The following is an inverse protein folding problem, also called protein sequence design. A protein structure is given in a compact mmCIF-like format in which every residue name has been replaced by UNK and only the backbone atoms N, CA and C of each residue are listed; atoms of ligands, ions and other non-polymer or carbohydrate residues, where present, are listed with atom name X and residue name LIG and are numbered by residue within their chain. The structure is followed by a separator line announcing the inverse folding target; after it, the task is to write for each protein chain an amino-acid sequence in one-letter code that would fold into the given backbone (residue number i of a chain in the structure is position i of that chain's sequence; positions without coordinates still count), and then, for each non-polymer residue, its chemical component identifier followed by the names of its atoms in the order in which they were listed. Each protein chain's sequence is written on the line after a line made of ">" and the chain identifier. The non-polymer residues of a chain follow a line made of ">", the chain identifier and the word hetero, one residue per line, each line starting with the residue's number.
data_IF_952383765936
#
_entry.id   IF_952383765936
#
_cell.length_a   1.000
_cell.length_b   1.000
_cell.length_c   1.000
_cell.angle_alpha   90.00
_cell.angle_beta   90.00
_cell.angle_gamma   90.00
#
_symmetry.space_group_name_H-M   'P 1'
#
loop_
_entity.id
_entity.type
_entity.pdbx_description
1 polymer ?
#
# COMPACT_ATOMS: atom_id res chain seq x y z
N UNK A 1 -19.39 3.61 -27.91
CA UNK A 1 -20.91 2.98 -27.51
C UNK A 1 -22.52 3.10 -27.48
N UNK A 2 -22.61 4.62 -27.02
CA UNK A 2 -23.69 5.02 -26.97
C UNK A 2 -24.66 4.69 -25.69
N UNK A 3 -23.67 4.83 -24.67
CA UNK A 3 -23.98 4.51 -23.19
C UNK A 3 -23.68 5.97 -22.43
N UNK A 4 -24.08 6.26 -21.33
CA UNK A 4 -23.91 6.92 -20.59
C UNK A 4 -23.84 6.42 -19.31
N UNK A 5 -22.47 7.36 -18.10
CA UNK A 5 -22.57 7.32 -16.95
C UNK A 5 -23.01 8.45 -16.06
N UNK A 6 -23.77 7.80 -14.74
CA UNK A 6 -24.36 8.31 -14.00
C UNK A 6 -23.37 8.31 -12.45
N UNK A 7 -22.64 9.63 -12.37
CA UNK A 7 -21.55 9.75 -11.03
C UNK A 7 -22.39 9.52 -9.54
N UNK A 8 -22.12 9.09 -8.28
CA UNK A 8 -22.90 9.57 -7.30
C UNK A 8 -21.52 9.79 -6.56
N UNK A 9 -21.72 11.09 -6.40
CA UNK A 9 -20.73 12.07 -5.41
C UNK A 9 -20.48 11.14 -3.69
N UNK A 10 -19.37 11.20 -3.17
CA UNK A 10 -19.01 11.02 -1.81
C UNK A 10 -17.76 11.45 -1.44
N UNK A 11 -17.67 11.37 -0.15
CA UNK A 11 -16.24 11.91 0.34
C UNK A 11 -15.21 10.55 0.69
N UNK A 12 -14.09 11.44 0.63
CA UNK A 12 -12.90 9.71 1.25
C UNK A 12 -13.57 9.30 2.67
N UNK A 13 -14.61 9.76 3.61
CA UNK A 13 -14.63 9.63 5.14
C UNK A 13 -15.97 9.10 4.71
N UNK A 14 -16.67 9.16 4.19
CA UNK A 14 -18.06 8.87 3.65
C UNK A 14 -18.38 7.48 2.61
N UNK A 15 -17.24 7.37 2.13
CA UNK A 15 -17.36 6.32 0.42
C UNK A 15 -17.88 5.17 0.79
N UNK A 16 -17.68 4.51 1.77
CA UNK A 16 -18.30 3.27 2.30
C UNK A 16 -19.75 3.05 2.96
N UNK A 17 -19.85 4.50 3.84
CA UNK A 17 -21.45 4.39 4.28
C UNK A 17 -22.21 4.83 2.96
N UNK A 18 -21.66 5.62 2.24
CA UNK A 18 -22.49 5.62 0.76
C UNK A 18 -23.17 4.70 -0.05
N UNK A 19 -21.87 3.94 0.00
CA UNK A 19 -22.12 2.68 -1.40
C UNK A 19 -22.52 1.90 -0.29
N UNK A 20 -23.08 1.62 1.10
CA UNK A 20 -23.95 0.69 1.19
C UNK A 20 -24.98 0.74 1.52
N UNK A 21 -25.36 2.95 1.49
CA UNK A 21 -26.63 2.80 1.68
C UNK A 21 -27.39 2.80 0.42
N UNK A 22 -26.79 3.20 -1.21
CA UNK A 22 -26.70 3.33 -2.21
C UNK A 22 -26.91 1.83 -2.60
N UNK A 23 -26.45 0.56 -2.00
CA UNK A 23 -27.04 -0.27 -2.50
C UNK A 23 -27.76 -1.14 -2.02
N UNK A 24 -28.42 -0.74 -0.42
CA UNK A 24 -29.24 -1.22 0.44
C UNK A 24 -30.72 -0.26 -0.16
N UNK A 25 -30.91 0.85 -0.51
CA UNK A 25 -31.47 1.33 -0.98
C UNK A 25 -32.00 0.91 -2.64
N UNK A 26 -31.04 0.34 -2.91
CA UNK A 26 -31.37 -0.59 -4.27
C UNK A 26 -31.45 0.56 -5.87
N UNK A 27 -30.05 1.24 -5.31
CA UNK A 27 -29.65 2.14 -6.47
C UNK A 27 -28.82 1.52 -7.27
N UNK A 28 -29.12 0.77 -8.45
CA UNK A 28 -28.09 0.14 -9.39
C UNK A 28 -26.55 1.20 -9.56
N UNK A 29 -26.17 0.35 -9.20
CA UNK A 29 -24.28 0.99 -8.21
C UNK A 29 -23.57 0.01 -9.50
N UNK A 30 -23.36 -0.17 -10.60
CA UNK A 30 -22.37 -0.69 -11.40
C UNK A 30 -21.22 -1.15 -11.18
N UNK A 31 -20.71 0.03 -10.68
CA UNK A 31 -19.11 -0.06 -10.56
C UNK A 31 -18.73 0.66 -9.46
N UNK A 32 -17.86 0.55 -8.54
CA UNK A 32 -16.90 1.11 -7.59
C UNK A 32 -15.45 0.87 -7.56
N UNK A 33 -14.83 2.33 -7.66
CA UNK A 33 -13.45 2.15 -7.41
C UNK A 33 -13.17 1.55 -6.06
N UNK A 34 -12.53 0.44 -6.33
CA UNK A 34 -12.05 -0.46 -5.60
C UNK A 34 -11.09 0.82 -4.52
N UNK A 35 -11.07 0.62 -2.71
CA UNK A 35 -10.00 1.22 -2.34
C UNK A 35 -9.26 -0.28 -1.49
N UNK A 36 -8.32 -0.81 -0.49
CA UNK A 36 -8.40 -1.87 -0.09
C UNK A 36 -9.25 -2.00 1.30
N UNK A 37 -9.42 -0.76 1.99
CA UNK A 37 -10.15 -0.73 3.40
C UNK A 37 -11.69 -1.52 3.23
N UNK A 38 -12.34 -1.41 1.47
CA UNK A 38 -13.60 -2.46 1.33
C UNK A 38 -13.09 -4.05 1.54
N UNK A 39 -11.97 -4.84 1.22
CA UNK A 39 -11.32 -5.66 1.04
C UNK A 39 -10.83 -6.11 2.71
N UNK A 40 -11.60 -7.45 3.13
CA UNK A 40 -12.50 -8.22 2.85
C UNK A 40 -13.92 -8.19 2.87
N UNK A 41 -13.96 -6.92 3.72
CA UNK A 41 -15.45 -6.64 4.37
C UNK A 41 -16.26 -6.15 3.02
N UNK A 42 -16.24 -5.64 2.31
CA UNK A 42 -17.05 -5.64 1.27
C UNK A 42 -17.84 -6.76 0.31
N UNK A 43 -17.08 -7.67 0.32
CA UNK A 43 -16.85 -9.04 -0.09
C UNK A 43 -18.20 -10.14 0.64
N UNK A 44 -17.25 -9.97 1.86
CA UNK A 44 -18.32 -10.51 2.82
C UNK A 44 -19.43 -9.97 3.54
N UNK A 45 -20.30 -8.70 3.32
CA UNK A 45 -21.15 -8.18 3.68
C UNK A 45 -22.04 -8.25 2.30
N UNK A 46 -21.82 -8.77 1.22
CA UNK A 46 -22.60 -8.95 -0.19
C UNK A 46 -22.90 -7.70 -0.73
N UNK A 47 -21.89 -6.78 -0.49
CA UNK A 47 -21.87 -5.79 -1.73
C UNK A 47 -21.30 -5.81 -2.40
N UNK A 48 -20.30 -6.98 -3.22
CA UNK A 48 -19.91 -7.21 -4.26
C UNK A 48 -20.20 -8.46 -4.72
N UNK A 49 -20.09 -8.07 -5.68
CA UNK A 49 -20.20 -9.80 -6.59
C UNK A 49 -18.94 -10.37 -7.33
N UNK A 50 -18.96 -11.10 -7.48
CA UNK A 50 -17.89 -11.72 -8.74
C UNK A 50 -17.76 -11.05 -9.93
N UNK A 51 -17.09 -10.92 -10.67
CA UNK A 51 -16.52 -10.15 -11.99
C UNK A 51 -16.74 -12.01 -12.91
N UNK A 52 -16.20 -13.05 -12.91
CA UNK A 52 -15.77 -14.07 -13.59
C UNK A 52 -17.09 -14.62 -14.51
N UNK A 53 -18.09 -14.09 -13.93
CA UNK A 53 -19.25 -14.37 -14.80
C UNK A 53 -19.46 -13.36 -16.11
N UNK A 54 -19.05 -12.56 -15.93
CA UNK A 54 -18.81 -11.22 -16.52
C UNK A 54 -17.66 -10.95 -17.48
N UNK A 55 -16.44 -11.27 -17.02
CA UNK A 55 -14.98 -10.79 -17.61
C UNK A 55 -14.28 -11.80 -17.62
N UNK A 56 -13.57 -12.04 -19.02
CA UNK A 56 -12.86 -13.33 -19.21
C UNK A 56 -11.59 -12.72 -18.78
N UNK A 57 -10.89 -13.06 -17.73
CA UNK A 57 -9.81 -12.63 -16.82
C UNK A 57 -8.72 -13.36 -17.82
N UNK A 58 -8.73 -14.18 -18.42
CA UNK A 58 -7.63 -14.91 -19.43
C UNK A 58 -7.94 -14.30 -20.49
N UNK A 59 -8.34 -13.36 -20.96
CA UNK A 59 -8.21 -12.50 -22.22
C UNK A 59 -6.93 -11.63 -22.17
N UNK A 60 -6.00 -11.34 -22.95
CA UNK A 60 -4.96 -10.51 -23.32
C UNK A 60 -4.93 -9.10 -22.92
N UNK A 61 -5.88 -8.76 -22.47
CA UNK A 61 -6.10 -7.18 -22.19
C UNK A 61 -5.75 -7.30 -20.95
N UNK A 62 -5.64 -8.51 -20.03
CA UNK A 62 -5.69 -7.90 -18.47
C UNK A 62 -3.86 -8.59 -18.53
N UNK A 63 -3.62 -9.32 -19.00
CA UNK A 63 -2.13 -10.11 -18.98
C UNK A 63 -1.09 -9.37 -17.55
N UNK A 64 -1.28 -8.04 -18.24
CA UNK A 64 -0.32 -7.19 -17.51
C UNK A 64 -0.63 -6.65 -15.92
N UNK A 65 -1.86 -7.15 -15.64
CA UNK A 65 -2.39 -7.54 -14.72
C UNK A 65 -3.32 -8.47 -13.50
N UNK A 66 -3.02 -9.43 -14.12
CA UNK A 66 -3.37 -10.80 -13.83
C UNK A 66 -2.23 -11.59 -12.61
N UNK A 67 -1.35 -11.08 -12.14
CA UNK A 67 -1.10 -11.26 -11.00
C UNK A 67 -1.75 -10.12 -9.92
N UNK A 68 -1.70 -9.48 -10.08
CA UNK A 68 -2.15 -8.18 -8.91
C UNK A 68 -3.97 -8.78 -8.92
N UNK A 69 -3.98 -9.45 -9.82
CA UNK A 69 -6.12 -9.84 -9.63
C UNK A 69 -5.94 -10.99 -8.66
N UNK A 70 -4.64 -11.56 -9.06
CA UNK A 70 -4.97 -13.20 -7.54
C UNK A 70 -4.86 -12.65 -6.11
N UNK A 71 -4.48 -11.21 -6.02
CA UNK A 71 -4.72 -11.19 -4.90
C UNK A 71 -5.89 -10.66 -4.41
N UNK A 72 -7.25 -10.49 -5.44
CA UNK A 72 -8.24 -10.36 -4.76
C UNK A 72 -9.26 -11.37 -4.99
N UNK A 73 -8.78 -12.61 -5.56
CA UNK A 73 -9.20 -14.28 -5.48
C UNK A 73 -10.18 -14.27 -4.11
N UNK A 74 -11.33 -14.61 -3.59
CA UNK A 74 -11.73 -14.64 -2.46
C UNK A 74 -12.61 -15.97 -2.48
N UNK A 75 -12.48 -17.23 -1.99
CA UNK A 75 -13.18 -18.45 -1.96
C UNK A 75 -13.23 -19.08 -3.41
N UNK A 76 -12.33 -19.10 -4.54
CA UNK A 76 -12.28 -19.07 -5.46
C UNK A 76 -13.11 -18.55 -7.04
N UNK A 77 -12.86 -16.96 -6.77
CA UNK A 77 -13.66 -16.10 -7.00
C UNK A 77 -13.31 -14.75 -7.29
N UNK A 78 -12.96 -14.04 -8.54
CA UNK A 78 -12.94 -12.29 -8.85
C UNK A 78 -13.56 -11.58 -8.31
N UNK A 79 -13.39 -10.75 -7.12
CA UNK A 79 -14.25 -9.51 -6.76
C UNK A 79 -13.97 -8.29 -7.45
N UNK A 80 -12.66 -8.29 -7.92
CA UNK A 80 -12.07 -6.98 -8.84
C UNK A 80 -11.60 -7.50 -9.96
N UNK A 81 -11.19 -6.53 -10.73
CA UNK A 81 -10.58 -6.16 -12.01
C UNK A 81 -9.44 -5.42 -12.00
N UNK A 82 -8.22 -5.43 -12.22
CA UNK A 82 -7.57 -4.66 -11.76
C UNK A 82 -6.90 -3.85 -13.78
N UNK A 83 -7.19 -2.51 -13.61
CA UNK A 83 -6.91 -1.89 -14.51
C UNK A 83 -5.21 -1.33 -15.07
N UNK A 84 -4.92 -1.09 -14.20
CA UNK A 84 -3.35 -0.96 -13.86
C UNK A 84 -2.77 -1.06 -12.74
N UNK A 85 -1.51 -1.17 -12.44
CA UNK A 85 -0.69 -1.50 -11.46
C UNK A 85 0.53 -0.44 -11.55
N UNK A 86 0.34 0.24 -10.43
CA UNK A 86 1.48 0.97 -9.79
C UNK A 86 2.01 0.87 -8.62
N UNK A 87 3.60 1.23 -8.02
CA UNK A 87 3.88 1.29 -6.62
C UNK A 87 3.33 2.08 -6.12
N UNK A 88 2.67 1.56 -4.66
CA UNK A 88 2.25 2.54 -3.92
C UNK A 88 2.77 3.06 -2.75
N UNK A 89 4.36 2.96 -2.94
CA UNK A 89 5.18 3.90 -2.01
C UNK A 89 6.34 3.85 -2.92
N UNK A 90 6.63 5.06 -2.75
CA UNK A 90 8.02 5.70 -3.26
C UNK A 90 9.08 5.74 -2.69
N UNK A 91 10.26 6.01 -1.97
CA UNK A 91 11.48 6.95 -1.58
C UNK A 91 12.37 7.55 -2.15
N UNK A 92 11.36 9.39 -1.69
CA UNK A 92 11.79 10.38 -2.54
C UNK A 92 12.98 11.01 -1.52
N UNK A 93 14.20 11.58 -2.65
CA UNK A 93 15.39 11.98 -1.58
C UNK A 93 15.89 13.07 -2.51
N UNK A 94 16.02 14.09 -1.46
CA UNK A 94 16.91 15.17 -2.28
C UNK A 94 18.32 14.53 -2.54
N UNK A 95 18.52 14.72 -4.00
CA UNK A 95 20.18 14.16 -4.44
C UNK A 95 21.13 15.11 -3.72
N UNK A 96 20.84 16.57 -4.05
CA UNK A 96 21.33 17.85 -3.59
C UNK A 96 22.05 17.66 -2.16
N UNK A 97 21.04 17.24 -1.22
CA UNK A 97 21.29 16.86 0.38
C UNK A 97 22.25 15.65 0.26
N UNK A 98 22.07 14.40 -0.27
CA UNK A 98 22.77 13.41 0.05
C UNK A 98 24.02 13.67 -0.67
N UNK A 99 24.73 14.28 -1.90
CA UNK A 99 26.18 15.15 -2.28
C UNK A 99 26.86 15.80 -1.35
N UNK A 100 26.02 16.77 -0.76
CA UNK A 100 26.38 17.91 0.08
C UNK A 100 26.77 17.26 1.49
N UNK A 101 26.34 16.19 2.07
CA UNK A 101 26.59 15.53 3.14
C UNK A 101 27.43 14.42 2.85
N UNK A 102 28.21 14.12 1.70
CA UNK A 102 28.88 12.98 1.44
C UNK A 102 28.12 11.54 1.37
N UNK A 103 27.11 11.15 1.32
CA UNK A 103 26.29 10.44 1.51
C UNK A 103 26.14 9.81 0.31
N UNK A 104 26.11 8.04 0.01
CA UNK A 104 26.77 7.34 -1.03
C UNK A 104 24.84 7.64 -1.81
N UNK A 105 24.70 7.78 -3.26
CA UNK A 105 23.52 8.06 -4.00
C UNK A 105 22.16 6.38 -4.13
N UNK A 106 21.48 6.90 -3.13
CA UNK A 106 20.41 5.75 -2.88
C UNK A 106 20.19 4.87 -4.05
N UNK A 107 20.51 5.41 -5.34
CA UNK A 107 19.92 4.72 -6.88
C UNK A 107 20.96 4.08 -6.72
N UNK A 108 22.78 4.92 -6.73
CA UNK A 108 23.30 3.86 -7.22
C UNK A 108 23.91 2.93 -6.59
N UNK A 109 23.43 2.84 -5.01
CA UNK A 109 23.18 1.75 -3.83
C UNK A 109 22.43 0.73 -4.82
N UNK A 110 20.87 1.52 -5.36
CA UNK A 110 19.75 0.19 -5.69
C UNK A 110 20.77 -0.75 -6.93
N UNK A 111 21.07 -0.14 -7.69
CA UNK A 111 22.25 -0.67 -9.22
C UNK A 111 22.78 -1.63 -8.72
N UNK A 112 23.45 -1.45 -7.14
CA UNK A 112 24.26 -1.82 -7.05
C UNK A 112 23.60 -3.40 -6.13
N UNK A 113 22.98 -3.44 -5.91
CA UNK A 113 22.32 -4.38 -5.16
C UNK A 113 22.54 -4.44 -3.64
N UNK A 114 22.86 -3.25 -3.33
CA UNK A 114 23.48 -2.77 -1.82
C UNK A 114 22.05 -2.07 -0.98
N UNK A 115 21.06 -1.23 -1.65
CA UNK A 115 20.41 -0.79 -1.64
C UNK A 115 19.26 -1.53 -0.12
N UNK A 116 19.84 -1.99 1.14
CA UNK A 116 18.94 -2.32 1.96
C UNK A 116 18.69 -1.78 2.98
N UNK A 117 17.90 -2.72 4.61
CA UNK A 117 17.81 -1.79 5.52
C UNK A 117 19.35 -1.30 6.38
N UNK A 118 20.07 -2.33 6.44
CA UNK A 118 21.11 -2.06 6.50
C UNK A 118 22.20 -0.54 6.25
N UNK A 119 22.13 -0.86 4.77
CA UNK A 119 22.30 0.62 4.48
C UNK A 119 21.60 1.77 4.72
N UNK A 120 20.16 1.72 4.52
CA UNK A 120 19.58 2.90 4.81
C UNK A 120 19.43 3.14 6.34
N UNK A 121 19.02 2.15 7.36
CA UNK A 121 19.21 2.86 8.22
C UNK A 121 21.24 3.70 8.63
N UNK A 122 21.89 2.82 8.32
CA UNK A 122 23.56 3.66 8.06
C UNK A 122 23.39 5.06 7.80
N UNK A 123 22.60 5.18 6.50
CA UNK A 123 22.69 6.60 5.86
C UNK A 123 22.18 7.54 7.07
N UNK A 124 20.91 7.00 7.47
CA UNK A 124 19.73 7.75 8.34
C UNK A 124 20.87 8.46 9.50
N UNK A 125 21.44 7.55 10.36
CA UNK A 125 22.97 7.53 11.45
C UNK A 125 23.94 8.68 11.26
N UNK A 126 23.94 8.67 9.89
CA UNK A 126 25.35 9.54 9.68
C UNK A 126 24.40 11.13 9.30
N UNK A 127 22.98 11.22 8.60
CA UNK A 127 22.58 12.20 8.40
C UNK A 127 21.60 13.40 9.60
N UNK A 128 21.34 12.25 10.28
CA UNK A 128 20.42 12.93 11.37
C UNK A 128 21.42 13.83 12.29
N UNK A 129 20.78 15.14 12.12
CA UNK A 129 21.27 15.99 13.35
C UNK A 129 20.18 16.74 14.29
N UNK A 130 19.35 16.15 15.18
CA UNK A 130 18.13 16.81 16.12
C UNK A 130 18.86 18.69 16.31
N UNK A 131 19.91 18.47 16.63
CA UNK A 131 20.45 20.26 17.47
C UNK A 131 20.15 21.31 16.31
N UNK A 132 20.31 20.68 14.81
CA UNK A 132 20.12 21.24 13.79
C UNK A 132 18.99 21.60 12.54
N UNK A 133 17.93 20.67 13.63
CA UNK A 133 16.91 20.25 12.92
C UNK A 133 16.30 19.49 11.62
N UNK A 134 17.47 18.18 11.33
CA UNK A 134 18.01 17.65 10.44
C UNK A 134 17.67 16.52 10.73
N UNK A 135 17.13 15.67 9.61
CA UNK A 135 15.78 14.54 9.91
C UNK A 135 15.87 13.70 9.10
N UNK A 136 16.29 11.90 9.41
CA UNK A 136 16.13 11.32 8.06
C UNK A 136 15.61 10.75 7.27
N UNK A 137 14.11 10.64 7.98
CA UNK A 137 13.05 10.33 6.63
C UNK A 137 11.76 10.66 7.89
N UNK A 138 10.83 11.05 6.78
CA UNK A 138 9.69 11.91 6.93
C UNK A 138 8.62 10.87 6.22
N UNK A 139 7.28 10.87 6.35
CA UNK A 139 6.32 10.66 5.21
C UNK A 139 5.09 9.73 6.07
N UNK A 140 3.82 10.38 5.90
CA UNK A 140 2.68 10.40 6.30
C UNK A 140 2.27 8.82 6.28
N UNK A 141 2.64 7.70 5.22
CA UNK A 141 2.55 6.40 5.35
C UNK A 141 3.85 5.55 5.60
N UNK A 142 4.85 6.11 5.86
CA UNK A 142 6.22 6.04 6.34
C UNK A 142 6.19 4.01 6.81
N UNK A 143 5.74 4.14 8.39
CA UNK A 143 5.13 3.18 8.75
C UNK A 143 4.88 1.96 7.99
N UNK A 144 3.57 2.06 7.28
CA UNK A 144 3.02 1.08 6.59
C UNK A 144 4.46 0.80 5.44
N UNK A 145 4.97 1.46 4.84
CA UNK A 145 5.78 1.56 3.86
C UNK A 145 6.90 0.32 4.19
N UNK A 146 7.14 0.76 5.49
CA UNK A 146 8.67 -0.17 6.09
C UNK A 146 8.33 -1.43 6.62
N UNK A 147 6.86 -1.90 7.00
CA UNK A 147 6.33 -2.64 7.17
C UNK A 147 6.43 -3.39 5.58
N UNK A 148 5.66 -2.99 4.76
CA UNK A 148 5.50 -3.56 3.63
C UNK A 148 6.90 -3.90 2.94
N UNK A 149 7.75 -3.27 3.16
CA UNK A 149 9.32 -3.55 2.64
C UNK A 149 9.73 -4.99 2.89
N UNK A 150 9.51 -5.91 4.04
CA UNK A 150 9.69 -6.75 4.43
C UNK A 150 8.92 -8.02 4.07
N UNK A 151 8.22 -7.90 3.49
CA UNK A 151 7.89 -8.32 1.68
C UNK A 151 6.55 -9.46 2.45
N UNK A 152 6.41 -9.65 3.46
CA UNK A 152 4.91 -10.21 4.30
C UNK A 152 3.68 -9.40 4.48
N UNK A 153 2.64 -9.14 3.75
CA UNK A 153 1.68 -8.82 3.93
C UNK A 153 1.00 -9.26 5.18
N UNK A 154 0.50 -8.03 5.67
CA UNK A 154 -0.26 -8.20 7.29
C UNK A 154 -1.34 -9.22 7.47
N UNK A 155 -2.00 -9.29 5.88
CA UNK A 155 -3.45 -10.76 5.65
C UNK A 155 -2.92 -10.87 4.68
N UNK A 156 -3.01 -12.06 3.98
CA UNK A 156 -2.98 -12.59 2.20
C UNK A 156 -4.53 -13.32 2.45
N UNK A 157 -4.60 -13.88 1.21
CA UNK A 157 -5.57 -15.09 1.06
C UNK A 157 -4.57 -16.16 -0.19
N UNK A 158 -4.58 -17.01 1.26
CA UNK A 158 -4.14 -18.65 0.80
C UNK A 158 -5.40 -19.80 0.37
N UNK A 159 -5.38 -20.40 -0.68
CA UNK A 159 -7.08 -20.90 -0.92
C UNK A 159 -7.92 -20.94 -0.35
N UNK A 160 -8.19 -19.46 -0.72
CA UNK A 160 -9.60 -18.81 -0.86
C UNK A 160 -9.78 -18.64 0.80
N UNK A 161 -8.81 -18.55 1.77
CA UNK A 161 -8.91 -18.08 3.35
C UNK A 161 -7.93 -17.10 3.47
N UNK A 162 -8.39 -16.33 4.73
CA UNK A 162 -7.69 -15.04 5.08
C UNK A 162 -6.88 -15.57 5.93
N UNK A 163 -5.30 -15.58 6.04
CA UNK A 163 -4.66 -15.84 6.59
C UNK A 163 -3.81 -13.92 7.51
N UNK A 164 -4.05 -14.32 8.36
CA UNK A 164 -3.39 -12.96 9.51
C UNK A 164 -1.64 -13.26 9.68
N UNK A 165 -0.82 -12.59 9.00
CA UNK A 165 1.11 -12.98 9.32
C UNK A 165 1.46 -12.06 10.27
N UNK A 166 0.91 -11.46 11.28
CA UNK A 166 1.39 -10.55 12.34
C UNK A 166 2.23 -10.99 13.34
N UNK A 167 2.26 -12.90 13.28
CA UNK A 167 3.14 -13.51 14.04
C UNK A 167 4.29 -14.09 13.04
N UNK A 168 4.24 -13.64 11.44
CA UNK A 168 5.38 -14.26 11.00
C UNK A 168 6.61 -13.79 11.48
N UNK A 169 7.64 -13.83 11.29
CA UNK A 169 9.32 -13.62 11.48
C UNK A 169 9.74 -12.79 10.82
N UNK A 170 9.33 -12.68 9.33
CA UNK A 170 9.75 -11.46 8.66
C UNK A 170 8.58 -10.33 9.14
N UNK A 171 7.51 -10.34 9.33
CA UNK A 171 6.39 -8.99 9.81
C UNK A 171 7.13 -8.47 11.11
N UNK A 172 7.48 -10.17 11.96
CA UNK A 172 8.09 -9.53 13.38
C UNK A 172 9.43 -8.65 12.83
N UNK A 173 10.48 -8.68 11.90
CA UNK A 173 12.00 -8.08 11.37
C UNK A 173 11.51 -7.18 10.99
N UNK A 174 10.30 -6.52 9.94
CA UNK A 174 10.22 -5.68 9.82
C UNK A 174 8.91 -4.40 10.94
N UNK A 175 8.40 -5.33 11.74
CA UNK A 175 7.83 -4.26 12.74
C UNK A 175 9.35 -3.56 13.82
N UNK A 176 9.95 -4.64 14.57
CA UNK A 176 11.43 -4.58 14.62
C UNK A 176 12.34 -3.21 14.22
N UNK A 177 12.71 -3.51 12.74
CA UNK A 177 13.37 -2.17 12.29
C UNK A 177 12.36 -1.07 12.38
N UNK A 178 11.49 -1.16 12.10
CA UNK A 178 10.79 0.14 11.86
C UNK A 178 11.02 0.80 13.33
N UNK A 179 10.53 0.00 14.76
CA UNK A 179 10.94 0.45 15.75
C UNK A 179 12.27 0.77 16.37
N UNK A 180 13.30 0.48 15.95
CA UNK A 180 14.28 0.81 16.12
C UNK A 180 14.85 2.29 15.02
N UNK A 181 14.12 2.47 14.34
CA UNK A 181 14.59 3.82 13.94
C UNK A 181 14.15 4.67 14.59
N UNK A 182 12.44 4.34 14.75
CA UNK A 182 11.84 5.36 15.74
C UNK A 182 12.56 5.15 17.13
N UNK A 183 13.27 4.66 17.76
CA UNK A 183 14.01 4.39 19.07
C UNK A 183 15.07 5.19 19.02
N UNK A 184 16.06 5.35 17.69
CA UNK A 184 17.50 5.78 17.28
C UNK A 184 17.01 7.11 17.30
N UNK A 185 15.99 7.93 16.85
CA UNK A 185 15.41 9.49 16.58
C UNK A 185 15.87 9.53 15.11
N UNK A 186 15.89 8.60 14.70
CA UNK A 186 16.13 8.86 12.82
C UNK A 186 14.85 9.11 11.99
N UNK A 187 13.60 9.29 12.47
CA UNK A 187 12.09 9.07 12.09
C UNK A 187 11.92 11.33 12.14
N UNK A 188 11.13 11.53 11.52
CA UNK A 188 10.68 13.25 12.14
C UNK A 188 9.33 12.59 13.02
N UNK A 189 9.85 13.31 13.72
CA UNK A 189 9.02 13.38 15.07
C UNK A 189 7.14 13.78 14.91
N UNK A 190 6.59 13.39 13.99
CA UNK A 190 5.21 13.73 13.03
C UNK A 190 3.89 13.99 14.71
N UNK A 191 4.23 13.55 15.42
CA UNK A 191 3.20 13.94 16.88
C UNK A 191 3.30 15.47 17.39
N UNK A 192 4.78 16.00 17.54
CA UNK A 192 5.68 17.06 17.55
C UNK A 192 4.23 18.24 16.64
N UNK A 193 4.17 17.99 15.66
CA UNK A 193 3.79 18.84 14.99
C UNK A 193 2.31 19.08 14.21
N UNK A 194 1.55 20.17 14.54
CA UNK A 194 0.21 20.24 14.67
C UNK A 194 -0.37 20.77 13.06
N UNK A 195 -0.93 19.10 12.93
CA UNK A 195 -1.24 19.06 11.51
C UNK A 195 -2.30 20.39 10.55
#
# INVERSE_FOLDING_TARGET
>A
YGGSIKWYQTTWENRYNDLSTYVLGGEGIDFYACDTGNLPKGIISGMFQPVDDYIDLDSAIWQNTAEAMKAYNFGGKHFMFVTNTRANYYVYYNKATIEANGLDDPWELYKAGEWNWDTFKSMLEEFVDEENDQWGIDGYWAENALLLSGGVPTVESVDGQLVCNLNDPGMEKAMNFQYDLFNAGLVFPREQFNW
#
